data_IF_043325773902
#
_entry.id   IF_043325773902
#
_cell.length_a   1.000
_cell.length_b   1.000
_cell.length_c   1.000
_cell.angle_alpha   90.00
_cell.angle_beta   90.00
_cell.angle_gamma   90.00
#
_symmetry.space_group_name_H-M   'P 1'
#
loop_
_entity.id
_entity.type
_entity.pdbx_description
1 polymer ?
#
# COMPACT_ATOMS: atom_id res chain seq x y z
N UNK A 1 9.15 5.21 3.73
CA UNK A 1 9.33 4.60 2.89
C UNK A 1 9.84 5.75 2.02
N UNK A 2 10.86 5.39 0.83
CA UNK A 2 11.48 6.20 -0.33
C UNK A 2 10.48 6.41 -1.25
N UNK A 3 9.92 7.20 -1.76
CA UNK A 3 9.08 7.35 -2.70
C UNK A 3 9.33 7.29 -4.37
N UNK A 4 10.46 7.18 -4.31
CA UNK A 4 11.49 6.77 -5.61
C UNK A 4 11.59 5.11 -5.81
N UNK A 5 11.30 4.57 -4.92
CA UNK A 5 10.57 2.92 -5.08
C UNK A 5 9.65 2.77 -6.09
N UNK A 6 8.59 3.89 -5.71
CA UNK A 6 7.40 3.51 -6.39
C UNK A 6 7.87 3.28 -7.83
N UNK A 7 8.52 4.01 -8.64
CA UNK A 7 9.34 4.03 -9.97
C UNK A 7 9.52 2.49 -10.56
N UNK A 8 10.15 1.33 -9.23
CA UNK A 8 9.99 0.04 -9.74
C UNK A 8 8.91 -0.81 -10.40
N UNK A 9 7.75 0.05 -9.19
CA UNK A 9 6.54 -1.07 -8.85
C UNK A 9 6.19 -1.28 -10.79
N UNK A 10 5.66 -2.27 -10.66
CA UNK A 10 4.96 -3.05 -12.27
C UNK A 10 3.75 -3.68 -11.66
N UNK A 11 2.41 -3.71 -12.51
CA UNK A 11 1.25 -4.10 -12.11
C UNK A 11 1.81 -5.87 -12.72
N UNK A 12 1.06 -6.83 -11.95
CA UNK A 12 1.24 -8.28 -12.55
C UNK A 12 2.47 -8.87 -11.14
N UNK A 13 3.45 -8.04 -10.54
CA UNK A 13 4.43 -7.98 -9.43
C UNK A 13 3.71 -9.09 -8.18
N UNK A 14 4.27 -10.06 -7.83
CA UNK A 14 4.00 -10.98 -6.24
C UNK A 14 3.93 -9.98 -5.19
N UNK A 15 3.56 -10.46 -3.80
CA UNK A 15 3.76 -9.79 -2.67
C UNK A 15 4.97 -10.14 -2.09
N UNK A 16 5.61 -10.76 -2.78
CA UNK A 16 7.30 -10.77 -2.28
C UNK A 16 7.79 -9.74 -3.28
N UNK A 17 7.70 -9.87 -4.52
CA UNK A 17 8.30 -8.86 -5.59
C UNK A 17 8.22 -7.53 -4.71
N UNK A 18 7.07 -6.81 -4.51
CA UNK A 18 6.80 -5.36 -3.91
C UNK A 18 7.24 -5.51 -2.57
N UNK A 19 7.50 -6.45 -1.76
CA UNK A 19 7.68 -6.82 -0.60
C UNK A 19 9.42 -6.17 -0.32
N UNK A 20 10.41 -7.15 -1.12
CA UNK A 20 11.56 -7.14 -1.80
C UNK A 20 11.65 -5.36 -1.83
N UNK A 21 11.31 -4.66 -3.14
CA UNK A 21 11.27 -3.30 -3.03
C UNK A 21 11.04 -2.23 -2.39
N UNK A 22 10.27 -2.60 -1.64
CA UNK A 22 9.44 -1.34 -0.67
C UNK A 22 9.96 -1.84 0.58
N UNK A 23 10.03 -3.26 1.29
CA UNK A 23 10.72 -3.59 2.26
C UNK A 23 9.85 -4.60 3.34
N UNK A 24 9.88 -4.78 4.26
CA UNK A 24 9.19 -5.74 5.04
C UNK A 24 8.24 -4.87 6.21
N UNK A 25 8.49 -3.59 6.14
CA UNK A 25 7.58 -2.51 7.38
C UNK A 25 6.05 -2.39 7.01
N UNK A 26 5.32 -3.09 5.90
CA UNK A 26 3.76 -3.09 5.86
C UNK A 26 3.08 -4.03 6.74
N UNK A 27 1.63 -3.22 6.37
CA UNK A 27 0.99 -4.10 7.54
C UNK A 27 -0.02 -4.67 6.46
N UNK A 28 -0.63 -6.00 6.74
CA UNK A 28 -1.72 -6.76 5.94
C UNK A 28 -3.25 -6.10 6.49
N UNK A 29 -3.47 -4.95 5.61
CA UNK A 29 -4.65 -4.13 6.14
C UNK A 29 -5.81 -5.22 5.61
N UNK A 30 -6.01 -6.03 5.09
CA UNK A 30 -6.99 -7.10 4.53
C UNK A 30 -6.04 -8.00 4.12
N UNK A 31 -6.94 -9.15 4.29
CA UNK A 31 -6.69 -10.34 3.63
C UNK A 31 -8.07 -11.61 3.08
N UNK A 32 -8.65 -11.96 2.29
CA UNK A 32 -10.37 -12.30 2.01
C UNK A 32 -10.03 -12.66 0.98
N UNK A 33 -11.17 -14.11 0.61
CA UNK A 33 -11.35 -14.70 -0.49
C UNK A 33 -12.70 -14.07 -1.09
N UNK A 34 -12.98 -13.93 -2.24
CA UNK A 34 -14.24 -13.39 -2.66
C UNK A 34 -14.60 -13.76 -4.30
N UNK A 35 -15.21 -14.49 -4.54
CA UNK A 35 -15.67 -14.81 -6.37
C UNK A 35 -14.21 -15.99 -6.68
N UNK A 36 -13.46 -16.82 -5.77
CA UNK A 36 -12.79 -17.44 -6.02
C UNK A 36 -11.46 -16.52 -5.96
N UNK A 37 -11.25 -15.27 -5.91
CA UNK A 37 -9.91 -14.78 -5.71
C UNK A 37 -9.15 -14.49 -4.40
N UNK A 38 -8.44 -14.69 -4.27
CA UNK A 38 -7.55 -14.18 -2.35
C UNK A 38 -7.90 -12.41 -3.11
N UNK A 39 -8.15 -11.52 -2.65
CA UNK A 39 -7.76 -10.47 -2.20
C UNK A 39 -7.14 -9.93 -1.23
N UNK A 40 -5.86 -9.44 -1.80
CA UNK A 40 -4.96 -8.74 -0.04
C UNK A 40 -4.64 -7.56 -0.25
N UNK A 41 -4.62 -6.76 0.67
CA UNK A 41 -4.67 -5.35 0.62
C UNK A 41 -3.36 -5.25 2.06
N UNK A 42 -2.18 -4.94 1.17
CA UNK A 42 -1.24 -4.20 1.78
C UNK A 42 -1.08 -2.93 2.07
N UNK A 43 -0.32 -2.35 3.40
CA UNK A 43 -0.33 -1.03 3.17
C UNK A 43 1.04 -0.58 3.66
N UNK A 44 1.69 0.37 3.58
CA UNK A 44 2.70 1.17 3.83
C UNK A 44 2.41 2.87 4.22
N UNK A 45 3.42 3.11 5.73
CA UNK A 45 2.56 4.19 6.48
C UNK A 45 3.75 4.88 6.85
N UNK A 46 3.86 6.03 6.83
CA UNK A 46 4.80 7.20 7.81
C UNK A 46 3.83 8.00 7.84
N UNK A 47 4.76 9.39 8.25
CA UNK A 47 4.26 10.36 9.45
C UNK A 47 3.45 10.98 8.06
N UNK A 48 3.76 11.26 6.60
CA UNK A 48 3.11 12.24 6.06
C UNK A 48 2.50 11.85 4.76
N UNK A 49 2.88 9.97 4.51
CA UNK A 49 2.32 9.65 3.45
C UNK A 49 1.55 8.09 4.06
N UNK A 50 0.40 7.41 3.16
CA UNK A 50 -0.52 6.23 3.06
C UNK A 50 -0.03 5.69 1.71
N UNK A 51 0.21 4.12 1.71
CA UNK A 51 0.34 3.52 0.20
C UNK A 51 -0.59 2.25 0.76
N UNK A 52 -1.47 2.00 -0.35
CA UNK A 52 -2.55 0.60 -0.45
C UNK A 52 -1.72 0.33 -1.84
N UNK A 53 -2.04 -0.85 -1.56
CA UNK A 53 -1.41 -1.87 -2.80
C UNK A 53 -2.76 -3.14 -2.54
N UNK A 54 -3.21 -3.13 -3.75
CA UNK A 54 -4.06 -4.51 -3.85
C UNK A 54 -3.51 -5.61 -4.56
N UNK A 55 -3.41 -6.31 -4.25
CA UNK A 55 -3.11 -7.78 -4.65
C UNK A 55 -4.73 -8.68 -5.15
N UNK A 56 -4.47 -9.63 -6.16
CA UNK A 56 -5.59 -10.30 -6.90
C UNK A 56 -4.93 -11.98 -7.17
N UNK A 57 -5.08 -12.75 -6.27
CA UNK A 57 -4.35 -13.96 -6.52
C UNK A 57 -3.07 -13.90 -6.61
N UNK A 58 -1.91 -13.29 -5.45
CA UNK A 58 -1.05 -12.63 -5.40
C UNK A 58 0.05 -11.65 -6.39
N UNK A 59 -0.85 -10.96 -7.22
CA UNK A 59 -0.94 -10.42 -8.24
C UNK A 59 -0.77 -8.56 -7.80
N UNK A 60 -0.06 -7.81 -8.30
CA UNK A 60 -0.91 -6.38 -7.86
C UNK A 60 -1.28 -6.14 -8.93
N UNK A 61 -2.27 -5.22 -8.78
CA UNK A 61 -3.69 -4.55 -9.63
C UNK A 61 -4.25 -3.64 -9.38
N UNK A 62 -3.26 -2.40 -8.16
CA UNK A 62 -3.55 -1.36 -8.31
C UNK A 62 -2.83 -0.49 -6.91
N UNK A 63 -2.39 0.63 -6.77
CA UNK A 63 -1.77 1.25 -5.50
C UNK A 63 -1.85 2.41 -5.39
N UNK A 64 -2.17 2.92 -4.78
CA UNK A 64 -2.58 4.50 -4.28
C UNK A 64 -1.67 5.17 -3.14
N UNK A 65 -1.43 6.41 -3.68
CA UNK A 65 -1.28 7.29 -2.00
C UNK A 65 -2.09 8.22 -1.88
N UNK A 66 -1.71 8.06 -0.48
CA UNK A 66 -2.65 9.29 0.13
C UNK A 66 -1.54 10.37 0.87
N UNK A 67 -1.74 11.44 0.88
CA UNK A 67 -0.75 12.22 1.38
C UNK A 67 -1.65 12.72 3.01
N UNK A 68 -0.70 11.99 3.79
CA UNK A 68 -1.37 12.52 5.26
C UNK A 68 -1.39 14.58 5.60
N UNK A 69 -1.96 15.12 5.08
CA UNK A 69 -2.01 16.64 5.59
C UNK A 69 -1.72 16.23 7.15
N UNK A 70 -0.96 17.41 7.70
CA UNK A 70 -0.86 17.64 9.54
C UNK A 70 -2.71 18.37 9.36
N UNK A 71 -3.23 17.35 10.38
CA UNK A 71 -4.37 18.17 11.04
C UNK A 71 -4.01 19.22 11.25
N UNK A 72 -4.30 20.14 10.83
CA UNK A 72 -4.34 22.12 11.45
C UNK A 72 -5.68 21.57 11.83
N UNK A 73 -5.70 21.57 12.87
CA UNK A 73 -6.25 21.74 14.84
C UNK A 73 -6.88 23.51 14.21
N UNK A 74 -7.65 23.68 13.52
CA UNK A 74 -8.50 24.79 13.88
C UNK A 74 -9.08 24.89 15.07
N UNK A 75 -7.96 25.22 16.17
CA UNK A 75 -8.33 25.74 17.43
C UNK A 75 -9.38 26.84 16.93
N UNK A 76 -10.59 26.70 16.92
CA UNK A 76 -11.37 28.11 16.89
C UNK A 76 -11.83 28.59 18.60
N UNK A 77 -10.67 30.12 18.89
CA UNK A 77 -11.51 30.33 19.86
C UNK A 77 -12.44 30.86 20.21
#
# INVERSE_FOLDING_TARGET
MNSTLMNQLKLGMTTEQVTEILGNSYTISQNKIEDKKEIKILSYRNSDEFYLFKFENNSLKSWNRELLLPTIETKQN
#
